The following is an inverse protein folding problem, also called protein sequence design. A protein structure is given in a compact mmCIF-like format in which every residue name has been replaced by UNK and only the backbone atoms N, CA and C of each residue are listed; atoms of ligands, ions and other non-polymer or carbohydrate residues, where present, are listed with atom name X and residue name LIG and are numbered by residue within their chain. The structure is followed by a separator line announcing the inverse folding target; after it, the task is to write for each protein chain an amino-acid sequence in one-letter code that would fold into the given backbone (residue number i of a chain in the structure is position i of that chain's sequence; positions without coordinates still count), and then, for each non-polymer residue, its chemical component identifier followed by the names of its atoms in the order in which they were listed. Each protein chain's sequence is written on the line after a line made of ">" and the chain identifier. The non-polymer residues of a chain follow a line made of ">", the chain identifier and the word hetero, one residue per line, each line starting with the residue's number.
data_IF_757176651880
#
_entry.id   IF_757176651880
#
_cell.length_a   1.000
_cell.length_b   1.000
_cell.length_c   1.000
_cell.angle_alpha   90.00
_cell.angle_beta   90.00
_cell.angle_gamma   90.00
#
_symmetry.space_group_name_H-M   'P 1'
#
loop_
_entity.id
_entity.type
_entity.pdbx_description
1 polymer ?
#
# COMPACT_ATOMS: atom_id res chain seq x y z
N UNK A 1 -36.89 -17.86 -3.73
CA UNK A 1 -36.03 -17.92 -2.23
C UNK A 1 -35.63 -16.03 -2.51
N UNK A 2 -36.22 -14.73 -1.54
CA UNK A 2 -35.10 -13.90 -2.02
C UNK A 2 -33.99 -14.04 -0.87
N UNK A 3 -32.71 -14.31 -1.94
CA UNK A 3 -31.29 -13.89 -0.84
C UNK A 3 -31.60 -12.90 -0.20
N UNK A 4 -31.52 -13.10 0.90
CA UNK A 4 -31.37 -11.78 1.87
C UNK A 4 -29.90 -11.56 2.19
N UNK A 5 -29.39 -10.81 1.08
CA UNK A 5 -28.27 -10.43 1.77
C UNK A 5 -28.04 -9.50 2.97
N UNK A 6 -27.04 -9.92 3.89
CA UNK A 6 -27.08 -9.31 5.30
C UNK A 6 -26.67 -7.91 4.98
N UNK A 7 -27.30 -6.93 5.25
CA UNK A 7 -26.79 -5.63 5.55
C UNK A 7 -25.75 -5.17 6.69
N UNK A 8 -25.02 -4.11 6.37
CA UNK A 8 -23.76 -4.07 6.85
C UNK A 8 -23.80 -3.49 8.82
N UNK A 9 -24.99 -3.08 8.77
CA UNK A 9 -25.40 -2.73 9.72
C UNK A 9 -26.13 -3.87 10.78
N UNK A 10 -26.23 -5.21 10.34
CA UNK A 10 -26.63 -6.41 10.65
C UNK A 10 -25.04 -7.16 10.74
N UNK A 11 -23.94 -6.88 10.66
CA UNK A 11 -22.91 -7.43 11.09
C UNK A 11 -22.40 -7.05 12.65
N UNK A 12 -21.91 -8.67 13.12
CA UNK A 12 -21.29 -8.04 14.43
C UNK A 12 -19.85 -7.11 14.53
N UNK A 13 -19.93 -6.14 15.46
CA UNK A 13 -18.63 -5.42 15.66
C UNK A 13 -18.13 -4.95 16.69
N UNK A 14 -16.85 -4.74 16.12
CA UNK A 14 -16.31 -3.96 14.74
C UNK A 14 -15.94 -4.48 14.03
N UNK A 15 -16.25 -4.30 12.60
CA UNK A 15 -16.18 -5.04 11.12
C UNK A 15 -15.87 -3.83 10.43
N UNK A 16 -14.75 -4.84 9.54
CA UNK A 16 -13.64 -3.79 8.30
C UNK A 16 -14.71 -4.22 7.47
N UNK A 17 -14.87 -3.02 6.58
CA UNK A 17 -16.06 -3.27 5.27
C UNK A 17 -15.42 -2.64 4.25
N UNK A 18 -15.54 -3.03 3.06
CA UNK A 18 -14.73 -2.36 1.96
C UNK A 18 -15.86 -2.59 1.10
N UNK A 19 -16.25 -1.06 0.87
CA UNK A 19 -17.43 -0.53 -0.57
C UNK A 19 -16.72 -1.54 -1.65
N UNK A 20 -17.26 -2.45 -2.91
CA UNK A 20 -16.30 -2.76 -3.94
C UNK A 20 -16.30 -2.05 -5.03
N UNK A 21 -17.56 -1.01 -5.01
CA UNK A 21 -18.01 -0.08 -6.24
C UNK A 21 -17.11 1.02 -6.35
N UNK A 22 -16.92 0.99 -4.86
CA UNK A 22 -15.65 2.37 -5.12
C UNK A 22 -14.29 1.98 -4.70
N UNK A 23 -14.11 0.73 -4.48
CA UNK A 23 -12.60 -0.27 -4.80
C UNK A 23 -12.33 -0.08 -6.44
N UNK A 24 -13.21 -0.48 -6.57
CA UNK A 24 -13.07 -1.13 -7.99
C UNK A 24 -12.92 0.33 -9.42
N UNK A 25 -13.99 1.24 -9.05
CA UNK A 25 -13.50 2.50 -9.98
C UNK A 25 -12.14 2.87 -9.23
N UNK A 26 -11.64 2.97 -8.04
CA UNK A 26 -10.31 3.81 -7.55
C UNK A 26 -9.10 2.91 -8.22
N UNK A 27 -9.37 1.58 -8.61
CA UNK A 27 -8.12 0.94 -9.39
C UNK A 27 -8.56 1.27 -10.76
N UNK A 28 -9.60 1.14 -11.38
CA UNK A 28 -10.09 1.45 -13.06
C UNK A 28 -9.51 2.94 -13.10
N UNK A 29 -9.49 3.93 -12.36
CA UNK A 29 -9.11 5.73 -12.49
C UNK A 29 -7.53 5.70 -12.78
N UNK A 30 -7.14 4.85 -11.65
CA UNK A 30 -5.69 4.58 -11.17
C UNK A 30 -5.02 4.71 -12.73
N UNK A 31 -5.42 3.00 -13.35
CA UNK A 31 -5.21 2.78 -14.29
C UNK A 31 -5.04 3.23 -15.46
N UNK A 32 -5.93 4.00 -15.80
CA UNK A 32 -6.91 4.99 -16.66
C UNK A 32 -5.64 6.31 -16.92
N UNK A 33 -5.39 6.68 -15.58
CA UNK A 33 -4.62 7.83 -15.39
C UNK A 33 -3.37 7.33 -15.76
N UNK A 34 -2.51 6.41 -15.30
CA UNK A 34 -0.95 5.97 -15.63
C UNK A 34 -1.19 5.55 -16.97
N UNK A 35 -2.17 5.33 -18.27
CA UNK A 35 -2.10 4.63 -19.09
C UNK A 35 -1.88 6.37 -20.10
N UNK A 36 -2.35 7.33 -19.40
CA UNK A 36 -2.84 8.70 -20.19
C UNK A 36 -1.40 9.35 -20.02
N UNK A 37 -0.75 8.75 -19.13
CA UNK A 37 0.62 9.54 -18.84
C UNK A 37 1.23 9.01 -19.34
N UNK A 38 1.58 8.00 -20.00
CA UNK A 38 2.46 7.05 -20.82
C UNK A 38 3.32 6.03 -19.89
N UNK A 39 3.15 5.68 -18.54
CA UNK A 39 3.30 5.45 -17.38
C UNK A 39 3.35 3.95 -17.08
N UNK A 40 4.04 3.07 -16.55
CA UNK A 40 3.38 1.70 -16.45
C UNK A 40 3.23 1.86 -14.97
N UNK A 41 1.67 1.20 -15.00
CA UNK A 41 1.15 1.28 -13.32
C UNK A 41 2.04 -0.34 -12.98
N UNK A 42 2.34 -0.50 -11.45
CA UNK A 42 2.94 -1.69 -10.75
C UNK A 42 2.23 -1.07 -9.16
N UNK A 43 1.08 -1.85 -9.22
CA UNK A 43 0.35 -1.47 -7.26
C UNK A 43 0.81 -2.46 -6.28
N UNK A 44 1.29 -1.14 -5.66
CA UNK A 44 2.02 -1.69 -4.34
C UNK A 44 1.09 -2.15 -3.33
N UNK A 45 0.99 -3.51 -2.93
CA UNK A 45 0.27 -4.52 -2.20
C UNK A 45 0.08 -4.16 -0.49
N UNK A 46 1.33 -3.39 -0.34
CA UNK A 46 1.00 -3.35 1.90
C UNK A 46 0.36 -2.36 2.09
N UNK A 47 -0.57 -1.98 1.09
CA UNK A 47 -1.75 -0.85 1.83
C UNK A 47 -2.90 -1.88 2.17
N UNK A 48 -3.46 -2.90 1.32
CA UNK A 48 -4.20 -3.89 1.42
C UNK A 48 -3.44 -5.04 1.76
N UNK A 49 -2.88 -5.93 1.67
CA UNK A 49 -2.12 -7.49 1.55
C UNK A 49 -3.37 -8.07 0.80
N UNK A 50 -3.98 -7.76 0.40
CA UNK A 50 -5.06 -8.62 -0.45
C UNK A 50 -4.87 -9.65 -1.94
N UNK A 51 -4.76 -10.94 -1.90
CA UNK A 51 -4.46 -11.04 -3.40
C UNK A 51 -5.23 -10.90 -4.42
N UNK A 52 -6.58 -10.90 -4.05
CA UNK A 52 -7.69 -10.88 -5.17
C UNK A 52 -7.61 -9.36 -5.60
N UNK A 53 -7.39 -7.98 -4.37
CA UNK A 53 -6.87 -6.79 -5.00
C UNK A 53 -6.19 -6.86 -6.14
N UNK A 54 -4.70 -7.45 -5.59
CA UNK A 54 -3.82 -7.40 -6.60
C UNK A 54 -4.30 -8.04 -7.97
N UNK A 55 -4.97 -9.01 -8.07
CA UNK A 55 -5.46 -9.43 -9.62
C UNK A 55 -6.62 -8.24 -10.02
N UNK A 56 -7.34 -7.70 -9.14
CA UNK A 56 -7.93 -6.73 -10.18
C UNK A 56 -7.08 -5.79 -10.01
N UNK A 57 -6.27 -5.39 -9.78
CA UNK A 57 -5.24 -4.04 -10.22
C UNK A 57 -4.52 -4.95 -11.77
N UNK A 58 -4.28 -6.19 -11.39
CA UNK A 58 -3.28 -6.72 -13.16
C UNK A 58 -4.72 -6.50 -13.77
N UNK A 59 -5.98 -6.90 -14.21
CA UNK A 59 -6.88 -6.74 -14.57
C UNK A 59 -7.44 -6.02 -15.12
N UNK A 60 -6.80 -4.53 -14.50
CA UNK A 60 -6.79 -3.26 -14.71
C UNK A 60 -6.08 -2.60 -15.65
N UNK A 61 -4.76 -3.46 -15.63
CA UNK A 61 -3.39 -2.88 -16.41
C UNK A 61 -2.30 -2.61 -15.64
N UNK A 62 -2.60 -3.09 -14.20
CA UNK A 62 -1.07 -2.84 -13.32
C UNK A 62 -0.12 -4.11 -14.51
N UNK A 63 1.30 -4.00 -14.56
CA UNK A 63 2.21 -4.81 -15.23
C UNK A 63 2.60 -6.04 -14.45
N UNK A 64 2.33 -5.24 -13.06
CA UNK A 64 2.71 -6.67 -11.83
C UNK A 64 2.41 -5.67 -10.50
N UNK A 65 3.15 -6.05 -9.53
CA UNK A 65 2.80 -5.83 -8.42
C UNK A 65 4.43 -5.48 -7.42
N UNK A 66 3.64 -4.61 -6.59
CA UNK A 66 5.01 -4.22 -5.70
C UNK A 66 4.93 -4.76 -3.91
N UNK A 67 5.79 -5.46 -3.35
CA UNK A 67 5.88 -6.08 -2.36
C UNK A 67 6.60 -5.74 -1.48
N UNK A 68 6.44 -5.19 0.17
CA UNK A 68 7.53 -4.70 0.75
C UNK A 68 7.65 -5.75 1.77
N UNK A 69 7.43 -6.99 2.19
CA UNK A 69 8.10 -8.15 2.61
C UNK A 69 7.89 -9.38 2.30
N UNK A 70 8.94 -10.25 2.33
CA UNK A 70 8.77 -11.68 2.14
C UNK A 70 7.29 -12.24 1.95
N UNK A 71 6.95 -12.65 3.34
CA UNK A 71 5.87 -12.62 3.55
C UNK A 71 4.65 -12.32 2.67
N UNK A 72 4.52 -11.26 2.20
CA UNK A 72 3.71 -10.45 1.53
C UNK A 72 3.70 -11.10 -0.04
N UNK A 73 5.00 -11.14 -0.07
CA UNK A 73 5.18 -11.76 -1.60
C UNK A 73 4.99 -13.52 -2.02
N UNK A 74 5.18 -13.74 -1.11
CA UNK A 74 4.55 -15.45 -0.80
C UNK A 74 2.83 -15.74 -0.72
N UNK A 75 2.92 -14.76 0.06
CA UNK A 75 0.97 -14.38 0.17
C UNK A 75 0.47 -14.73 -1.50
N UNK A 76 1.05 -13.79 -2.57
CA UNK A 76 0.91 -12.98 -3.74
C UNK A 76 1.38 -14.12 -4.52
N UNK A 77 2.28 -14.46 -4.10
CA UNK A 77 2.50 -15.77 -5.46
C UNK A 77 1.98 -17.01 -5.68
N UNK A 78 1.44 -17.39 -4.42
CA UNK A 78 0.62 -18.37 -3.90
C UNK A 78 -0.91 -18.59 -4.10
N UNK A 79 -0.95 -16.91 -4.83
CA UNK A 79 -2.20 -16.66 -5.52
C UNK A 79 -2.30 -16.78 -6.86
N UNK A 80 -1.26 -16.77 -7.17
CA UNK A 80 -0.76 -17.00 -8.99
C UNK A 80 -0.48 -15.50 -9.12
N UNK A 81 -0.18 -14.68 -8.08
CA UNK A 81 0.43 -13.52 -8.73
C UNK A 81 1.95 -13.67 -9.34
N UNK A 82 2.52 -13.81 -10.26
CA UNK A 82 3.83 -13.77 -10.82
C UNK A 82 4.81 -12.77 -10.75
N UNK A 83 4.65 -11.22 -11.45
CA UNK A 83 5.83 -10.55 -11.46
C UNK A 83 5.65 -9.31 -10.54
N UNK A 84 6.62 -9.78 -9.27
CA UNK A 84 6.67 -9.37 -8.39
C UNK A 84 7.88 -8.18 -8.17
N UNK A 85 7.96 -7.37 -7.75
CA UNK A 85 9.04 -6.43 -7.28
C UNK A 85 8.81 -5.71 -5.89
N UNK A 86 10.33 -6.79 -5.14
CA UNK A 86 10.44 -5.92 -3.92
C UNK A 86 11.17 -4.66 -3.49
N UNK A 87 10.63 -4.18 -3.51
CA UNK A 87 11.03 -2.56 -3.00
C UNK A 87 11.54 -2.54 -1.60
N UNK A 88 12.32 -3.43 -1.02
CA UNK A 88 12.92 -3.77 0.53
C UNK A 88 14.60 -4.86 0.37
N UNK A 89 15.77 -4.26 1.18
CA UNK A 89 16.21 -4.91 0.97
C UNK A 89 16.63 -6.25 1.82
N UNK A 90 16.81 -7.31 1.13
CA UNK A 90 16.45 -8.68 1.78
C UNK A 90 17.81 -8.90 2.25
N UNK A 91 18.19 -8.82 3.61
CA UNK A 91 18.97 -9.38 3.93
C UNK A 91 19.14 -11.00 5.23
N UNK A 92 19.79 -11.62 5.12
CA UNK A 92 19.82 -12.18 6.09
C UNK A 92 19.56 -13.65 5.55
N UNK A 93 20.24 -14.88 5.50
CA UNK A 93 20.16 -16.00 5.19
C UNK A 93 18.86 -17.21 4.43
N UNK A 94 17.72 -16.92 5.28
CA UNK A 94 16.60 -17.45 6.05
C UNK A 94 16.02 -16.51 4.72
N UNK A 95 15.52 -15.23 4.91
CA UNK A 95 15.07 -14.52 4.22
C UNK A 95 15.71 -14.22 2.18
N UNK A 96 17.01 -14.35 2.00
CA UNK A 96 17.33 -14.64 0.80
C UNK A 96 16.86 -16.12 0.07
N UNK A 97 16.63 -17.00 1.31
CA UNK A 97 16.66 -18.20 0.55
C UNK A 97 15.15 -18.68 0.30
N UNK A 98 13.81 -17.66 0.56
CA UNK A 98 12.80 -17.88 0.29
C UNK A 98 12.48 -16.75 -0.52
N UNK A 99 13.32 -16.02 -1.02
CA UNK A 99 13.33 -14.88 -1.94
C UNK A 99 13.76 -16.28 -3.54
N UNK A 100 14.45 -16.57 -3.29
CA UNK A 100 15.66 -17.27 -4.17
C UNK A 100 14.75 -18.62 -5.01
N UNK A 101 14.16 -19.57 -3.36
CA UNK A 101 12.44 -20.02 -3.55
C UNK A 101 11.61 -19.47 -4.45
N UNK A 102 11.07 -18.50 -4.38
CA UNK A 102 10.21 -17.57 -4.87
C UNK A 102 10.12 -17.57 -5.81
N UNK A 103 11.77 -16.98 -6.84
CA UNK A 103 12.27 -17.14 -7.74
C UNK A 103 12.50 -18.46 -8.80
N UNK A 104 12.09 -19.15 -8.29
CA UNK A 104 11.92 -20.42 -9.06
C UNK A 104 10.45 -21.33 -9.79
N UNK A 105 10.11 -19.99 -9.87
CA UNK A 105 8.44 -20.04 -10.12
C UNK A 105 7.39 -18.72 -10.35
N UNK A 106 8.51 -17.58 -10.01
CA UNK A 106 7.99 -16.35 -10.26
C UNK A 106 8.81 -15.65 -10.70
N UNK A 107 8.74 -14.34 -11.12
CA UNK A 107 9.25 -13.14 -12.04
C UNK A 107 9.69 -12.53 -10.29
N UNK A 108 11.41 -12.82 -10.00
CA UNK A 108 11.75 -11.74 -8.30
C UNK A 108 12.09 -10.77 -9.36
N UNK A 109 11.75 -9.48 -8.37
CA UNK A 109 12.82 -8.27 -9.21
C UNK A 109 13.08 -7.73 -7.26
N UNK A 110 14.45 -7.42 -7.21
CA UNK A 110 14.51 -6.67 -5.36
C UNK A 110 15.06 -5.68 -5.64
N UNK A 111 15.14 -4.66 -4.84
CA UNK A 111 16.07 -3.41 -4.31
C UNK A 111 17.40 -3.82 -3.92
N UNK A 112 18.09 -3.26 -4.43
CA UNK A 112 19.63 -3.26 -3.42
C UNK A 112 19.92 -1.69 -3.47
N UNK A 113 21.16 -1.17 -2.38
CA UNK A 113 21.78 -0.15 -1.79
C UNK A 113 22.73 -0.11 -1.37
N UNK A 114 23.47 -1.75 -1.82
CA UNK A 114 24.80 -1.95 -1.26
C UNK A 114 25.40 -2.91 -1.69
N UNK A 115 26.71 -3.42 -1.96
CA UNK A 115 27.25 -4.65 -2.98
C UNK A 115 27.22 -5.73 -1.63
N UNK A 116 27.32 -5.55 -0.28
CA UNK A 116 27.13 -6.55 0.61
C UNK A 116 25.31 -7.06 0.39
N UNK A 117 24.23 -6.61 0.36
CA UNK A 117 23.10 -6.76 0.17
C UNK A 117 23.04 -7.66 -1.54
N UNK A 118 23.55 -7.22 -2.05
CA UNK A 118 23.19 -7.57 -3.58
C UNK A 118 24.48 -8.70 -3.61
N UNK A 119 25.59 -8.66 -3.21
CA UNK A 119 26.81 -10.13 -3.00
C UNK A 119 25.59 -11.23 -2.54
N UNK A 120 25.21 -11.28 -1.23
CA UNK A 120 24.03 -11.70 0.05
C UNK A 120 23.22 -13.06 -1.50
N UNK A 121 22.39 -11.96 -2.14
CA UNK A 121 21.47 -12.68 -2.77
C UNK A 121 22.20 -13.19 -3.88
N UNK A 122 23.38 -12.78 -4.20
CA UNK A 122 23.97 -13.75 -5.66
C UNK A 122 24.17 -14.69 -5.30
N UNK A 123 24.90 -15.53 -4.37
CA UNK A 123 25.47 -16.48 -3.82
C UNK A 123 24.71 -17.27 -3.58
N UNK A 124 22.97 -17.14 -3.13
CA UNK A 124 22.57 -17.89 -2.80
C UNK A 124 21.44 -17.91 -4.19
N UNK A 125 21.47 -17.06 -5.08
CA UNK A 125 20.84 -17.24 -6.82
C UNK A 125 21.43 -18.37 -7.19
N UNK A 126 22.50 -18.07 -7.50
CA UNK A 126 24.42 -18.97 -8.08
C UNK A 126 24.04 -20.16 -7.79
N UNK A 127 23.82 -20.54 -6.46
CA UNK A 127 23.69 -21.80 -5.46
C UNK A 127 22.40 -22.52 -6.16
N UNK A 128 21.02 -21.96 -6.10
CA UNK A 128 20.06 -22.25 -6.49
C UNK A 128 19.69 -22.68 -7.99
N UNK A 129 20.29 -22.10 -8.77
CA UNK A 129 20.65 -21.93 -10.15
C UNK A 129 19.21 -20.96 -10.82
N UNK A 130 19.00 -19.76 -10.57
CA UNK A 130 18.12 -18.91 -10.36
C UNK A 130 18.60 -17.12 -10.53
N UNK A 131 17.70 -16.77 -11.39
CA UNK A 131 18.13 -15.82 -11.94
C UNK A 131 17.08 -14.31 -11.17
N UNK A 132 17.54 -13.36 -10.62
CA UNK A 132 17.04 -12.47 -9.62
C UNK A 132 17.35 -11.30 -10.54
N UNK A 133 16.22 -10.68 -11.21
CA UNK A 133 15.84 -9.22 -11.45
C UNK A 133 16.49 -8.07 -10.02
N UNK A 134 17.35 -6.90 -10.40
CA UNK A 134 17.95 -5.91 -9.70
C UNK A 134 17.35 -4.33 -10.18
N UNK A 135 16.83 -3.84 -9.27
CA UNK A 135 16.99 -2.25 -9.13
C UNK A 135 18.11 -1.73 -8.19
N UNK A 136 18.70 -0.79 -8.84
CA UNK A 136 19.31 0.37 -7.58
C UNK A 136 18.69 0.97 -7.25
N UNK A 137 18.46 0.77 -5.66
CA UNK A 137 17.44 2.41 -4.72
C UNK A 137 19.05 3.36 -4.71
N UNK A 138 18.54 4.47 -5.25
CA UNK A 138 18.77 5.82 -4.68
C UNK A 138 18.21 6.57 -3.78
N UNK A 139 18.87 7.12 -3.02
CA UNK A 139 17.94 8.27 -2.04
C UNK A 139 17.49 9.53 -2.33
N UNK A 140 16.43 10.05 -3.04
CA UNK A 140 16.05 11.35 -3.24
C UNK A 140 15.54 12.26 -2.21
N UNK A 141 16.02 12.03 -0.87
CA UNK A 141 15.52 12.70 0.55
C UNK A 141 14.80 11.92 1.36
N UNK A 142 14.80 11.18 1.01
CA UNK A 142 13.69 10.24 2.35
C UNK A 142 14.48 9.65 3.59
N UNK A 143 16.20 9.95 3.36
CA UNK A 143 16.44 9.65 4.36
C UNK A 143 16.23 8.00 4.91
N UNK A 144 16.21 7.19 4.30
CA UNK A 144 15.49 5.96 4.63
C UNK A 144 16.38 4.95 4.54
N UNK A 145 16.25 4.56 2.77
CA UNK A 145 17.60 3.30 1.86
C UNK A 145 17.96 3.72 0.83
N UNK A 146 19.37 3.07 0.35
CA UNK A 146 19.23 3.71 -1.33
C UNK A 146 20.94 4.42 -0.79
N UNK A 147 21.47 4.60 -2.55
CA UNK A 147 23.08 5.15 -2.23
C UNK A 147 22.63 6.24 -2.43
N UNK A 148 23.66 7.19 -1.91
CA UNK A 148 23.22 9.08 -1.38
C UNK A 148 24.11 9.78 -2.29
N UNK A 149 24.43 9.26 -3.73
CA UNK A 149 24.97 10.00 -4.68
C UNK A 149 24.44 9.40 -6.05
N UNK A 150 24.41 9.87 -7.52
CA UNK A 150 24.59 9.50 -8.68
C UNK A 150 25.78 8.71 -8.93
N UNK A 151 27.29 8.77 -8.74
CA UNK A 151 28.18 8.28 -8.96
C UNK A 151 28.22 7.07 -7.95
N UNK A 152 27.53 6.86 -6.70
CA UNK A 152 27.76 5.86 -5.60
C UNK A 152 26.57 4.56 -6.52
N UNK A 153 25.49 4.76 -7.27
CA UNK A 153 24.44 4.26 -7.89
C UNK A 153 25.15 4.13 -9.37
N UNK A 154 25.87 4.25 -10.15
CA UNK A 154 26.76 3.87 -11.24
C UNK A 154 27.43 2.73 -10.51
N UNK A 155 28.61 3.02 -9.56
CA UNK A 155 29.49 2.14 -9.20
C UNK A 155 28.80 0.93 -8.62
N UNK A 156 27.80 1.08 -7.94
CA UNK A 156 27.11 -0.20 -7.25
C UNK A 156 26.08 -0.98 -8.73
N UNK A 157 25.67 -0.61 -9.47
CA UNK A 157 24.98 -0.95 -10.58
C UNK A 157 26.32 -2.05 -11.71
N UNK A 158 27.36 -1.59 -11.54
CA UNK A 158 28.31 -2.14 -12.28
C UNK A 158 28.86 -2.96 -11.55
N UNK A 159 28.89 -3.38 -10.11
CA UNK A 159 29.12 -4.03 -9.12
C UNK A 159 27.96 -5.30 -9.75
N UNK A 160 26.83 -5.02 -9.02
CA UNK A 160 25.58 -6.06 -9.52
C UNK A 160 25.41 -6.61 -10.75
N UNK A 161 26.35 -5.92 -11.95
CA UNK A 161 25.95 -6.69 -13.26
C UNK A 161 26.94 -7.54 -13.39
N UNK A 162 28.11 -7.41 -12.61
CA UNK A 162 29.27 -8.58 -12.44
C UNK A 162 28.83 -10.00 -11.50
N UNK A 163 28.12 -9.84 -11.03
CA UNK A 163 27.45 -10.89 -9.53
C UNK A 163 26.53 -11.84 -10.68
N UNK A 164 26.83 -13.38 -10.38
CA UNK A 164 25.99 -14.11 -11.05
C UNK A 164 24.61 -14.60 -10.24
N UNK A 165 23.97 -14.68 -11.07
CA UNK A 165 22.58 -15.36 -10.42
C UNK A 165 21.71 -13.92 -10.54
N UNK A 166 22.51 -12.77 -10.92
CA UNK A 166 21.79 -11.20 -11.10
C UNK A 166 21.37 -10.91 -12.43
N UNK A 167 20.18 -10.00 -12.49
CA UNK A 167 20.03 -9.34 -13.54
C UNK A 167 19.67 -7.92 -13.42
N UNK A 168 20.84 -6.91 -13.62
CA UNK A 168 20.35 -5.76 -13.49
C UNK A 168 19.33 -5.21 -14.37
N UNK A 169 18.48 -4.42 -14.06
CA UNK A 169 17.23 -4.45 -14.78
C UNK A 169 17.19 -1.99 -15.37
N UNK A 170 17.51 -1.65 -13.90
CA UNK A 170 17.40 0.10 -13.77
C UNK A 170 17.25 0.10 -12.55
N UNK A 171 17.01 1.06 -12.15
CA UNK A 171 16.79 2.21 -10.85
C UNK A 171 15.13 2.19 -10.12
N UNK A 172 15.55 2.73 -8.86
CA UNK A 172 14.17 2.73 -7.98
C UNK A 172 15.13 3.65 -6.99
N UNK A 173 13.68 4.44 -6.87
CA UNK A 173 13.45 6.00 -5.92
C UNK A 173 12.43 5.78 -5.07
N UNK A 174 12.81 6.82 -4.06
CA UNK A 174 11.08 7.20 -3.24
C UNK A 174 11.83 7.99 -2.25
N UNK A 175 11.20 8.95 -1.91
CA UNK A 175 10.12 9.88 -1.94
C UNK A 175 10.41 10.09 -3.85
N UNK A 176 9.30 10.46 -4.25
CA UNK A 176 9.55 11.26 -6.35
C UNK A 176 8.92 12.32 -6.19
N UNK A 177 9.59 13.23 -6.21
CA UNK A 177 9.13 15.01 -5.54
C UNK A 177 10.03 15.05 -7.02
N UNK A 178 9.66 16.36 -7.68
CA UNK A 178 10.03 17.33 -8.58
C UNK A 178 11.57 18.19 -8.56
N UNK A 179 11.83 18.48 -7.06
CA UNK A 179 12.95 18.83 -6.53
C UNK A 179 14.20 17.64 -6.72
N UNK A 180 13.88 16.79 -6.77
CA UNK A 180 15.04 15.31 -6.85
C UNK A 180 15.28 15.29 -8.85
N UNK A 181 14.62 16.06 -9.55
CA UNK A 181 14.99 15.86 -11.26
C UNK A 181 16.38 16.07 -11.44
N UNK A 182 17.11 16.95 -11.20
CA UNK A 182 18.98 17.00 -11.12
C UNK A 182 19.35 15.40 -10.97
N UNK A 183 18.79 14.86 -9.83
CA UNK A 183 19.72 14.02 -9.21
C UNK A 183 19.38 12.57 -9.93
N UNK A 184 18.05 12.44 -10.45
CA UNK A 184 17.17 11.56 -11.12
C UNK A 184 17.76 11.40 -13.07
N UNK A 185 18.12 12.63 -13.14
CA UNK A 185 18.98 13.08 -14.53
C UNK A 185 20.28 12.71 -14.72
N UNK A 186 20.99 12.59 -13.81
CA UNK A 186 22.44 12.51 -13.82
C UNK A 186 22.76 11.05 -13.47
N UNK A 187 21.51 10.25 -12.88
CA UNK A 187 22.06 8.95 -12.66
C UNK A 187 21.83 8.20 -13.65
N UNK A 188 20.74 8.56 -14.74
CA UNK A 188 20.12 8.40 -16.00
C UNK A 188 21.01 8.68 -16.93
N UNK A 189 21.66 9.93 -16.80
CA UNK A 189 22.90 10.12 -17.57
C UNK A 189 24.32 8.92 -17.70
N UNK A 190 24.90 9.44 -16.43
CA UNK A 190 25.49 7.77 -15.92
C UNK A 190 25.46 6.16 -16.39
N UNK A 191 24.07 5.85 -16.23
CA UNK A 191 23.99 4.73 -17.01
C UNK A 191 24.21 4.64 -17.88
N UNK A 192 23.33 5.32 -18.87
CA UNK A 192 23.59 5.67 -20.01
C UNK A 192 25.16 5.32 -20.68
N UNK A 193 25.99 6.48 -20.26
CA UNK A 193 27.15 6.89 -20.55
C UNK A 193 28.08 5.28 -20.32
N UNK A 194 27.77 4.90 -19.27
CA UNK A 194 28.63 3.35 -19.45
C UNK A 194 27.52 2.18 -19.34
N UNK A 195 26.56 2.13 -20.55
CA UNK A 195 25.89 1.62 -21.03
C UNK A 195 24.88 0.27 -20.32
N UNK A 196 24.49 0.49 -18.91
CA UNK A 196 24.21 -0.32 -17.70
C UNK A 196 22.45 -0.13 -18.06
N UNK A 197 22.04 -1.56 -18.39
CA UNK A 197 20.50 -1.72 -17.99
C UNK A 197 19.90 -0.49 -17.50
N UNK A 198 18.24 0.29 -18.42
CA UNK A 198 17.76 0.83 -17.26
C UNK A 198 16.54 0.66 -17.65
N UNK A 199 15.63 -0.98 -18.25
CA UNK A 199 14.48 -1.14 -18.61
C UNK A 199 13.38 -0.62 -17.33
N UNK A 200 13.93 -0.23 -16.54
CA UNK A 200 12.74 0.15 -15.17
C UNK A 200 13.28 0.76 -14.72
N UNK A 201 12.93 2.60 -14.69
CA UNK A 201 13.05 3.42 -13.52
C UNK A 201 11.77 3.88 -13.04
N UNK A 202 11.78 3.15 -11.76
CA UNK A 202 10.77 3.07 -10.41
C UNK A 202 10.64 3.74 -9.46
N UNK A 203 9.75 4.44 -9.39
CA UNK A 203 9.09 5.90 -8.57
C UNK A 203 7.75 5.82 -8.54
N UNK A 204 7.54 6.52 -7.41
CA UNK A 204 6.35 7.33 -7.31
C UNK A 204 5.62 6.80 -6.08
N UNK A 205 4.32 7.51 -5.82
CA UNK A 205 3.32 6.98 -4.51
C UNK A 205 2.06 7.43 -5.19
N UNK A 206 1.43 7.04 -4.51
CA UNK A 206 -0.43 7.75 -4.60
C UNK A 206 -0.42 9.36 -4.29
N UNK A 207 -0.62 10.13 -5.30
CA UNK A 207 -1.11 11.12 -5.57
C UNK A 207 0.57 11.93 -6.33
N UNK A 208 1.33 11.16 -6.88
CA UNK A 208 2.91 11.46 -7.55
C UNK A 208 2.08 10.84 -8.98
N UNK A 209 1.80 11.14 -9.19
CA UNK A 209 1.66 10.48 -10.58
C UNK A 209 2.13 11.49 -11.38
N UNK A 210 2.06 12.88 -11.67
CA UNK A 210 2.30 13.68 -12.49
C UNK A 210 3.46 13.63 -12.67
N UNK A 211 4.22 13.93 -11.33
CA UNK A 211 5.77 13.88 -10.61
C UNK A 211 6.36 12.61 -11.97
N UNK A 212 5.71 11.39 -11.62
CA UNK A 212 6.29 10.76 -11.89
C UNK A 212 6.80 10.43 -13.40
N UNK A 213 5.78 11.12 -14.53
CA UNK A 213 6.12 11.24 -15.46
C UNK A 213 7.09 12.71 -15.72
N UNK A 214 6.92 13.44 -15.14
CA UNK A 214 7.86 14.71 -14.99
C UNK A 214 8.94 14.50 -14.80
N UNK A 215 9.40 13.56 -14.12
CA UNK A 215 11.00 13.11 -13.43
C UNK A 215 11.39 11.96 -14.81
N UNK A 216 10.44 11.15 -16.06
CA UNK A 216 11.01 10.15 -16.75
C UNK A 216 10.74 8.86 -16.81
N UNK A 217 10.09 8.45 -15.27
CA UNK A 217 10.29 7.38 -14.73
C UNK A 217 8.99 6.78 -15.64
N UNK A 218 9.31 5.39 -15.74
CA UNK A 218 8.85 3.97 -16.85
C UNK A 218 7.85 3.42 -16.35
N UNK A 219 8.06 3.60 -14.44
CA UNK A 219 7.55 2.85 -13.85
C UNK A 219 6.79 3.59 -12.53
N UNK A 220 5.64 3.38 -12.47
CA UNK A 220 4.77 4.16 -11.01
C UNK A 220 4.05 3.05 -9.75
N UNK A 221 4.76 3.63 -8.78
CA UNK A 221 4.09 2.18 -7.86
C UNK A 221 3.10 3.20 -6.75
N UNK A 222 2.17 3.23 -7.30
CA UNK A 222 0.98 3.79 -6.08
C UNK A 222 0.49 2.23 -5.46
N UNK A 223 -0.36 2.87 -4.17
CA UNK A 223 -0.95 1.68 -3.35
C UNK A 223 -1.75 2.22 -2.38
N UNK A 224 -1.77 3.57 -1.98
CA UNK A 224 -2.75 3.41 -1.20
C UNK A 224 -4.00 4.30 -1.26
N UNK A 225 -4.21 4.44 -3.14
CA UNK A 225 -5.09 4.74 -3.77
C UNK A 225 -6.51 4.02 -3.64
N UNK A 226 -6.16 2.69 -3.57
CA UNK A 226 -6.67 1.15 -3.60
C UNK A 226 -8.11 2.08 -2.42
N UNK A 227 -7.79 2.62 -1.33
CA UNK A 227 -8.17 2.71 0.04
C UNK A 227 -8.91 4.11 0.47
N UNK A 228 -8.21 4.93 -0.45
CA UNK A 228 -7.76 6.32 -0.20
C UNK A 228 -7.85 6.72 1.32
N UNK A 229 -8.77 7.40 1.86
CA UNK A 229 -9.08 7.72 3.16
C UNK A 229 -8.72 9.04 4.07
N UNK A 230 -8.81 9.06 5.27
CA UNK A 230 -8.69 10.72 5.52
C UNK A 230 -7.67 11.43 5.85
N UNK A 231 -6.38 11.30 6.09
CA UNK A 231 -5.26 11.83 5.61
C UNK A 231 -4.80 11.98 4.30
N UNK A 232 -5.90 11.76 3.43
CA UNK A 232 -5.29 12.36 1.96
C UNK A 232 -6.53 13.00 1.66
N UNK A 233 -7.78 13.14 2.45
CA UNK A 233 -9.25 14.09 2.53
C UNK A 233 -8.68 15.35 3.25
N UNK A 234 -7.60 15.03 4.15
CA UNK A 234 -7.37 16.62 4.91
C UNK A 234 -5.78 16.75 4.64
N UNK A 235 -5.44 16.60 3.40
CA UNK A 235 -4.49 16.94 2.68
C UNK A 235 -2.90 17.15 3.57
N UNK A 236 -2.19 15.73 3.22
CA UNK A 236 -0.98 15.72 3.97
C UNK A 236 -0.07 16.09 2.74
N UNK A 237 -0.74 16.26 0.92
CA UNK A 237 -0.02 16.45 0.17
C UNK A 237 -0.12 17.15 -0.90
N UNK A 238 -1.18 18.54 -0.05
CA UNK A 238 -1.87 19.53 -1.03
C UNK A 238 -3.53 18.90 -1.12
N UNK A 239 -4.27 20.33 -1.12
CA UNK A 239 -6.09 19.88 -1.48
C UNK A 239 -5.98 18.69 -2.75
N UNK A 240 -6.33 17.34 -2.49
CA UNK A 240 -6.56 16.77 -4.79
C UNK A 240 -7.89 16.80 -4.02
N UNK A 241 -8.94 17.70 -3.26
CA UNK A 241 -10.19 17.44 -3.79
C UNK A 241 -10.68 16.05 -3.84
N UNK A 242 -10.17 15.32 -2.84
CA UNK A 242 -10.68 13.84 -2.30
C UNK A 242 -12.53 14.01 -1.48
N UNK A 243 -13.10 13.33 -1.60
CA UNK A 243 -14.21 13.40 -0.88
C UNK A 243 -14.34 11.70 -0.38
N UNK A 244 -15.00 12.02 0.95
CA UNK A 244 -15.30 10.84 1.57
C UNK A 244 -16.01 9.14 0.87
N UNK A 245 -16.32 10.06 -0.39
CA UNK A 245 -17.01 8.58 -1.80
C UNK A 245 -15.88 7.86 -2.05
N UNK A 246 -14.86 8.67 -1.95
CA UNK A 246 -13.29 7.91 -2.64
C UNK A 246 -13.03 6.96 -1.47
N UNK A 247 -13.28 6.74 -0.44
CA UNK A 247 -13.12 5.55 0.80
C UNK A 247 -14.01 4.44 0.95
N UNK A 248 -13.55 3.66 0.27
CA UNK A 248 -14.10 2.10 0.38
C UNK A 248 -13.92 1.49 1.45
N UNK A 249 -12.89 1.73 2.23
CA UNK A 249 -12.35 1.05 3.20
C UNK A 249 -13.10 1.57 4.96
N UNK A 250 -13.88 1.41 5.35
CA UNK A 250 -14.61 1.37 6.43
C UNK A 250 -14.57 0.44 7.71
N UNK A 251 -15.23 1.53 8.82
CA UNK A 251 -15.18 0.56 9.83
C UNK A 251 -16.68 0.81 10.88
N UNK A 252 -17.20 -0.43 10.56
CA UNK A 252 -18.71 -0.38 11.30
C UNK A 252 -19.08 -0.43 12.49
N UNK A 253 -19.33 0.09 13.66
CA UNK A 253 -19.29 -0.20 15.32
C UNK A 253 -20.59 0.18 15.97
N UNK A 254 -20.67 0.09 16.91
CA UNK A 254 -21.82 0.20 17.71
C UNK A 254 -21.46 0.56 18.73
N UNK A 255 -22.91 1.80 19.22
CA UNK A 255 -22.85 2.76 19.98
C UNK A 255 -22.65 1.56 21.31
N UNK A 256 -21.75 1.73 22.47
CA UNK A 256 -21.79 0.76 23.38
C UNK A 256 -22.58 1.23 24.71
N UNK A 257 -22.45 2.88 24.81
CA UNK A 257 -22.45 3.73 25.87
C UNK A 257 -23.10 5.22 25.46
N UNK A 258 -24.07 5.85 26.15
CA UNK A 258 -24.11 7.05 26.18
C UNK A 258 -24.02 7.99 27.23
N UNK A 259 -23.34 8.03 28.13
CA UNK A 259 -23.09 8.54 29.22
C UNK A 259 -23.02 10.09 29.90
N UNK A 260 -23.62 10.95 28.93
CA UNK A 260 -23.72 12.18 28.91
C UNK A 260 -24.28 12.67 27.49
N UNK A 261 -24.99 14.01 27.38
CA UNK A 261 -25.14 14.02 26.37
C UNK A 261 -24.30 14.55 24.81
N UNK A 262 -23.35 14.81 25.25
CA UNK A 262 -22.32 15.49 24.46
C UNK A 262 -21.18 14.10 23.99
N UNK A 263 -21.20 13.42 24.31
CA UNK A 263 -20.72 12.00 24.80
C UNK A 263 -20.85 10.20 24.35
N UNK A 264 -20.53 10.02 23.65
CA UNK A 264 -20.86 8.73 23.05
C UNK A 264 -19.87 7.32 23.52
N UNK A 265 -19.60 5.85 23.51
CA UNK A 265 -18.40 5.08 23.45
C UNK A 265 -19.02 4.18 22.45
N UNK A 266 -17.83 3.92 21.19
CA UNK A 266 -17.93 3.00 20.40
C UNK A 266 -17.45 2.08 20.94
N UNK A 267 -17.87 0.47 20.17
CA UNK A 267 -16.88 -0.63 20.50
C UNK A 267 -15.61 -1.04 19.86
N UNK A 268 -15.38 0.05 19.24
CA UNK A 268 -14.10 -0.04 18.38
C UNK A 268 -13.04 1.31 18.47
N UNK A 269 -11.77 0.43 19.56
CA UNK A 269 -10.43 1.56 20.34
C UNK A 269 -9.25 1.00 19.33
N UNK A 270 -7.76 0.91 20.67
CA UNK A 270 -6.49 1.26 19.29
C UNK A 270 -6.37 -0.21 18.89
N UNK A 271 -6.67 -0.95 18.95
CA UNK A 271 -7.14 -3.02 18.38
C UNK A 271 -7.40 -2.57 17.04
N UNK A 272 -8.68 -1.69 17.00
CA UNK A 272 -9.64 -1.76 15.89
C UNK A 272 -8.91 -0.45 14.69
N UNK A 273 -8.85 0.37 15.28
CA UNK A 273 -8.40 1.61 14.50
C UNK A 273 -6.86 1.99 13.85
N UNK A 274 -5.92 1.51 15.06
CA UNK A 274 -4.61 1.93 15.40
C UNK A 274 -4.55 2.62 15.27
N UNK A 275 -3.78 3.61 16.37
CA UNK A 275 -3.29 4.69 16.54
C UNK A 275 -2.45 5.47 15.58
N UNK A 276 -2.31 6.70 15.23
CA UNK A 276 -1.71 7.63 14.27
C UNK A 276 -1.53 8.67 15.16
N UNK A 277 -0.14 9.33 14.83
CA UNK A 277 0.43 10.54 15.88
C UNK A 277 -0.66 11.53 15.89
N UNK A 278 -1.50 11.93 14.79
CA UNK A 278 -2.26 13.04 14.12
C UNK A 278 -3.78 12.75 14.46
N UNK A 279 -4.52 13.63 15.27
CA UNK A 279 -6.03 13.69 15.56
C UNK A 279 -6.58 14.78 13.73
N UNK A 280 -7.81 14.10 13.39
CA UNK A 280 -8.34 13.03 14.44
C UNK A 280 -8.52 11.41 13.73
N UNK A 281 -9.25 10.64 14.79
CA UNK A 281 -8.64 9.17 14.31
C UNK A 281 -9.79 8.44 13.41
N UNK A 282 -10.90 9.31 12.46
CA UNK A 282 -11.80 8.90 11.78
C UNK A 282 -13.12 10.13 11.37
N UNK A 283 -13.91 10.06 10.09
CA UNK A 283 -14.47 10.65 9.80
C UNK A 283 -16.17 9.08 9.88
N UNK A 284 -16.76 10.05 10.80
CA UNK A 284 -17.98 9.44 11.15
C UNK A 284 -18.86 9.89 9.78
N UNK A 285 -19.19 9.09 9.14
CA UNK A 285 -20.16 9.02 8.24
C UNK A 285 -21.85 9.49 8.05
N UNK A 286 -22.60 9.30 9.40
CA UNK A 286 -23.88 9.79 9.49
C UNK A 286 -23.93 10.86 9.84
N UNK A 287 -23.19 11.90 10.68
CA UNK A 287 -23.14 12.85 11.24
C UNK A 287 -21.75 13.12 11.39
N UNK A 288 -21.35 14.26 10.63
CA UNK A 288 -19.41 14.90 10.29
C UNK A 288 -19.47 15.53 11.27
N UNK A 289 -20.44 16.01 12.12
CA UNK A 289 -20.08 17.07 12.80
C UNK A 289 -20.21 17.01 14.21
N UNK A 290 -19.89 15.57 14.55
CA UNK A 290 -19.65 14.70 15.63
C UNK A 290 -17.76 14.53 15.45
N UNK A 291 -17.04 14.14 16.25
CA UNK A 291 -16.22 13.58 16.41
C UNK A 291 -15.27 12.49 17.12
N UNK A 292 -14.82 11.63 16.46
CA UNK A 292 -14.14 11.09 16.88
C UNK A 292 -12.24 11.41 18.15
N UNK A 293 -12.95 11.36 18.93
CA UNK A 293 -11.90 12.32 19.79
C UNK A 293 -10.83 11.88 20.37
N UNK A 294 -11.21 10.75 20.69
CA UNK A 294 -10.20 9.71 21.81
C UNK A 294 -10.37 8.04 21.06
N UNK A 295 -9.43 7.63 21.68
CA UNK A 295 -9.59 5.71 22.10
C UNK A 295 -8.59 5.52 23.24
N UNK A 296 -9.78 4.47 23.87
CA UNK A 296 -8.50 3.27 24.19
C UNK A 296 -8.40 2.04 23.64
N UNK A 297 -7.94 1.13 24.51
CA UNK A 297 -8.00 -0.14 23.95
C UNK A 297 -9.00 -0.49 23.14
N UNK A 298 -9.70 -1.02 23.78
CA UNK A 298 -11.05 -1.75 22.91
C UNK A 298 -12.29 -0.73 22.79
N UNK A 299 -12.25 0.69 23.11
CA UNK A 299 -13.26 1.35 23.38
C UNK A 299 -12.92 3.15 22.62
N UNK A 300 -13.59 3.34 21.87
CA UNK A 300 -13.71 4.91 21.07
C UNK A 300 -14.85 5.94 21.69
N UNK A 301 -13.87 6.78 21.49
CA UNK A 301 -14.54 8.08 22.30
C UNK A 301 -15.11 9.11 21.36
N UNK A 302 -16.35 9.78 21.64
CA UNK A 302 -17.04 10.34 20.56
C UNK A 302 -17.31 11.37 20.93
N UNK A 303 -17.16 12.81 20.47
CA UNK A 303 -17.96 13.87 21.08
C UNK A 303 -18.68 14.13 20.07
N UNK A 304 -19.91 14.38 20.52
CA UNK A 304 -21.04 14.75 20.19
C UNK A 304 -22.03 15.81 20.30
N UNK A 305 -20.84 17.45 20.72
CA UNK A 305 -21.47 18.25 21.25
C UNK A 305 -21.06 19.18 20.02
N UNK A 306 -21.11 18.87 19.05
CA UNK A 306 -21.34 19.06 17.51
C UNK A 306 -22.60 19.25 16.90
N UNK A 307 -23.49 18.44 17.42
CA UNK A 307 -24.72 17.79 16.86
C UNK A 307 -25.75 17.85 17.61
N UNK A 308 -26.91 17.92 16.66
CA UNK A 308 -28.55 18.09 17.80
C UNK A 308 -29.06 16.89 17.85
N UNK A 309 -28.47 15.64 17.02
CA UNK A 309 -29.29 14.49 16.75
C UNK A 309 -28.67 13.98 18.38
N UNK A 310 -29.54 12.85 18.47
CA UNK A 310 -30.18 11.90 19.98
C UNK A 310 -29.24 10.77 19.08
N UNK A 311 -28.39 10.23 19.96
CA UNK A 311 -28.02 8.79 19.64
C UNK A 311 -28.20 7.67 20.92
N UNK A 312 -28.42 6.14 20.48
CA UNK A 312 -28.74 5.60 21.38
C UNK A 312 -27.90 4.33 21.37
N UNK A 313 -28.00 3.68 22.75
CA UNK A 313 -26.80 2.70 22.46
C UNK A 313 -27.51 1.67 21.86
N UNK A 314 -26.67 0.80 21.00
CA UNK A 314 -27.13 -0.19 19.92
C UNK A 314 -27.08 0.12 18.51
N UNK A 315 -27.16 1.33 18.16
CA UNK A 315 -26.74 2.39 16.83
C UNK A 315 -25.64 2.16 16.26
N UNK A 316 -25.75 2.01 15.16
CA UNK A 316 -24.43 2.03 14.44
C UNK A 316 -23.67 3.19 13.97
N UNK A 317 -22.65 3.02 13.74
CA UNK A 317 -22.10 4.46 13.18
C UNK A 317 -20.54 3.44 11.81
N UNK A 318 -20.61 4.64 11.04
CA UNK A 318 -19.37 3.70 9.94
C UNK A 318 -18.25 4.95 10.09
N UNK A 319 -17.06 4.33 10.57
CA UNK A 319 -16.06 5.32 10.42
C UNK A 319 -14.85 5.20 9.24
N UNK A 320 -14.60 6.37 9.00
CA UNK A 320 -13.96 6.27 7.73
C UNK A 320 -12.46 6.51 8.26
N UNK A 321 -11.41 5.19 8.77
CA UNK A 321 -10.68 5.72 9.50
C UNK A 321 -9.04 6.50 8.88
N UNK A 322 -8.30 7.37 9.87
CA UNK A 322 -7.39 8.42 9.27
C UNK A 322 -5.88 7.66 8.78
N UNK A 323 -5.83 6.22 9.14
CA UNK A 323 -4.82 5.21 8.83
C UNK A 323 -5.56 3.96 8.40
N UNK A 324 -6.19 3.59 6.87
CA UNK A 324 -6.41 2.05 6.50
C UNK A 324 -5.43 0.98 7.00
N UNK A 325 -3.94 1.37 5.96
CA UNK A 325 -2.74 0.11 6.00
C UNK A 325 -2.90 -0.44 7.72
N UNK A 326 -3.07 0.66 8.50
CA UNK A 326 -2.86 0.02 10.06
C UNK A 326 -4.25 -1.12 9.97
N UNK A 327 -5.77 -0.30 10.02
CA UNK A 327 -6.48 -1.18 10.24
C UNK A 327 -6.50 -2.66 9.21
N UNK A 328 -6.44 -2.99 8.04
CA UNK A 328 -6.11 -3.79 7.40
C UNK A 328 -5.70 -5.10 7.98
N UNK A 329 -4.05 -4.05 8.76
CA UNK A 329 -3.47 -5.33 9.52
C UNK A 329 -3.31 -6.00 11.04
N UNK A 330 -5.04 -5.26 11.64
CA UNK A 330 -5.58 -5.70 12.74
C UNK A 330 -6.43 -6.89 12.82
N UNK A 331 -7.06 -6.91 11.57
CA UNK A 331 -8.66 -7.71 11.49
C UNK A 331 -8.12 -9.04 10.87
N UNK A 332 -8.74 -9.68 11.31
CA UNK A 332 -8.29 -11.21 10.58
C UNK A 332 -9.92 -11.61 9.35
N UNK A 333 -10.54 -10.74 9.37
CA UNK A 333 -11.70 -11.16 8.60
C UNK A 333 -11.80 -9.33 7.75
N UNK A 334 -11.87 -9.43 6.61
CA UNK A 334 -12.86 -8.08 5.91
C UNK A 334 -14.00 -8.34 4.91
N UNK A 335 -15.04 -7.81 5.17
CA UNK A 335 -16.48 -7.95 4.61
C UNK A 335 -16.29 -6.70 3.08
N UNK A 336 -16.76 -7.68 2.30
CA UNK A 336 -16.61 -7.11 0.94
C UNK A 336 -18.00 -6.97 0.88
N UNK A 337 -18.94 -5.22 0.54
CA UNK A 337 -20.32 -5.15 0.35
C UNK A 337 -19.95 -4.63 -0.84
N UNK A 338 -21.58 -4.49 -1.15
CA UNK A 338 -22.03 -4.08 -2.52
C UNK A 338 -23.08 -3.13 -2.36
N UNK A 339 -23.93 -1.70 -2.40
CA UNK A 339 -24.91 -1.19 -1.72
C UNK A 339 -25.00 -1.66 -0.54
N UNK A 340 -24.45 -1.30 0.53
CA UNK A 340 -24.06 -1.57 2.00
C UNK A 340 -24.72 -3.05 2.13
N UNK A 341 -24.64 -3.74 0.99
CA UNK A 341 -25.20 -5.54 1.42
C UNK A 341 -23.55 -6.22 0.78
N UNK A 342 -23.82 -6.84 2.13
CA UNK A 342 -22.32 -8.51 2.42
C UNK A 342 -22.91 -9.06 0.86
N UNK A 343 -21.67 -9.05 0.14
CA UNK A 343 -21.22 -10.09 -1.09
C UNK A 343 -20.57 -10.93 -0.01
N UNK A 344 -19.51 -10.58 0.41
CA UNK A 344 -18.61 -12.26 1.08
C UNK A 344 -17.77 -11.01 2.45
N UNK A 345 -17.25 -12.33 2.86
CA UNK A 345 -16.33 -12.51 3.98
C UNK A 345 -15.09 -13.03 3.86
N UNK A 346 -14.15 -12.01 3.45
CA UNK A 346 -12.52 -12.37 3.26
C UNK A 346 -11.77 -12.65 4.55
N UNK A 347 -10.73 -13.56 4.55
CA UNK A 347 -10.27 -14.08 6.01
C UNK A 347 -8.58 -13.23 5.16
N UNK A 348 -8.37 -12.91 5.68
CA UNK A 348 -7.28 -11.91 5.60
C UNK A 348 -5.53 -12.33 6.18
N UNK A 349 -5.91 -13.06 4.87
CA UNK A 349 -4.43 -14.43 4.99
C UNK A 349 -2.65 -13.22 4.83
N UNK A 350 -2.86 -12.00 4.27
CA UNK A 350 -1.78 -10.83 4.25
C UNK A 350 -1.48 -10.07 5.78
N UNK A 351 -2.48 -10.67 6.59
CA UNK A 351 -2.23 -9.89 8.34
C UNK A 351 -0.97 -10.53 8.87
N UNK A 352 -0.30 -9.86 9.26
CA UNK A 352 0.68 -9.99 10.28
C UNK A 352 2.17 -10.84 9.50
N UNK A 353 1.98 -10.35 7.88
CA UNK A 353 3.08 -10.91 7.24
C UNK A 353 4.08 -9.45 6.99
N UNK A 354 4.64 -9.80 8.41
CA UNK A 354 6.00 -8.42 8.16
C UNK A 354 7.23 -8.97 8.24
N UNK A 355 8.09 -9.95 7.92
CA UNK A 355 9.16 -10.98 7.78
C UNK A 355 9.33 -11.11 6.23
#
# INVERSE_FOLDING_TARGET
>A
MRNLTLHIYELDTPAVVIDLDILEKNIEDMAALCCELGITLRGHTKSHKNPEIAKMQIAAGSKGIVCQKLGDAENMARAGLDDILMTYNIVGRQKVRRLTELARYRHMTVTVDSLAVASGISEQAELDGVTIGVLVEIDTGGKRTGVQSPAAAEELAKQVQALPGLELRGLMTYPSRVSSKPVIEDVIERFNKAKLPLDIISGGGTGEEWESKELGFTEHRSGSYVYEGLSRIQGSSGNDGLSAERCPLRVVTTIVSVPTADRLIIDGGMKTFRLFPSMPYGLILEDPKIKFSGMSVEHGHVDTSGSNRKYSVGDKLTVIPTYQEGVTNLHDEIVWARNDHVDRVWQNDGRGKVK
#
